data_IF_669965499211
#
_entry.id   IF_669965499211
#
_cell.length_a   1.000
_cell.length_b   1.000
_cell.length_c   1.000
_cell.angle_alpha   90.00
_cell.angle_beta   90.00
_cell.angle_gamma   90.00
#
_symmetry.space_group_name_H-M   'P 1'
#
loop_
_entity.id
_entity.type
_entity.pdbx_description
1 polymer ?
#
# COMPACT_ATOMS: atom_id res chain seq x y z
N UNK A 1 -17.98 4.43 17.46
CA UNK A 1 -17.76 6.06 17.28
C UNK A 1 -17.02 6.87 18.27
N UNK A 2 -15.72 7.10 18.75
CA UNK A 2 -15.44 8.01 19.28
C UNK A 2 -15.91 9.12 18.99
N UNK A 3 -17.47 9.50 19.39
CA UNK A 3 -17.83 10.85 19.48
C UNK A 3 -18.06 11.97 20.16
N UNK A 4 -16.55 12.07 21.65
CA UNK A 4 -16.34 12.69 21.98
C UNK A 4 -14.84 12.52 23.41
N UNK A 5 -13.40 12.52 22.44
CA UNK A 5 -12.30 12.31 22.91
C UNK A 5 -11.44 13.15 22.55
N UNK A 6 -11.26 14.41 23.15
CA UNK A 6 -10.01 15.53 23.13
C UNK A 6 -8.85 14.23 22.72
N UNK A 7 -8.20 14.58 21.53
CA UNK A 7 -6.70 13.94 21.69
C UNK A 7 -5.58 13.52 22.92
N UNK A 8 -6.05 15.21 23.09
CA UNK A 8 -5.09 15.26 24.39
C UNK A 8 -5.56 15.20 25.33
N UNK A 9 -5.11 15.03 26.91
CA UNK A 9 -5.60 14.79 28.27
C UNK A 9 -5.16 16.16 28.77
N UNK A 10 -6.31 16.48 29.59
CA UNK A 10 -6.10 17.92 30.26
C UNK A 10 -4.34 18.11 31.04
N UNK A 11 -3.87 17.07 31.00
CA UNK A 11 -2.73 17.37 32.14
C UNK A 11 -1.42 16.93 30.83
N UNK A 12 -1.34 17.11 29.84
CA UNK A 12 -0.45 16.44 29.08
C UNK A 12 0.84 17.50 29.03
N UNK A 13 2.28 17.11 29.51
CA UNK A 13 3.26 18.14 29.24
C UNK A 13 3.59 17.69 27.71
N UNK A 14 4.24 19.37 27.39
CA UNK A 14 4.92 19.42 26.17
C UNK A 14 5.88 17.96 25.45
N UNK A 15 6.50 17.94 26.56
CA UNK A 15 7.55 16.96 26.21
C UNK A 15 6.20 15.43 25.88
N UNK A 16 5.51 15.46 26.68
CA UNK A 16 4.41 14.00 26.14
C UNK A 16 4.05 13.80 25.08
N UNK A 17 3.41 15.40 24.58
CA UNK A 17 2.84 15.23 23.68
C UNK A 17 4.13 15.15 22.29
N UNK A 18 5.32 15.24 22.43
CA UNK A 18 6.51 15.76 21.63
C UNK A 18 6.48 13.87 21.53
N UNK A 19 6.79 13.30 22.45
CA UNK A 19 6.96 11.90 22.50
C UNK A 19 6.13 11.41 21.52
N UNK A 20 4.43 11.44 21.97
CA UNK A 20 3.76 9.93 20.94
C UNK A 20 3.50 11.06 19.43
N UNK A 21 3.84 12.46 19.24
CA UNK A 21 4.00 12.49 17.94
C UNK A 21 5.22 12.17 17.33
N UNK A 22 6.09 11.84 17.91
CA UNK A 22 7.62 11.38 17.41
C UNK A 22 7.55 9.78 17.74
N UNK A 23 7.24 9.17 18.23
CA UNK A 23 6.54 7.77 17.84
C UNK A 23 5.28 7.30 17.04
N UNK A 24 4.63 7.94 16.72
CA UNK A 24 3.14 8.33 15.73
C UNK A 24 3.70 8.25 14.62
N UNK A 25 4.87 9.50 14.02
CA UNK A 25 5.97 9.66 12.76
C UNK A 25 6.81 8.33 12.44
N UNK A 26 6.94 7.61 13.80
CA UNK A 26 8.12 6.25 13.65
C UNK A 26 7.26 5.38 13.61
N UNK A 27 5.97 4.78 13.67
CA UNK A 27 4.93 3.76 12.83
C UNK A 27 4.85 3.89 11.68
N UNK A 28 4.07 5.57 11.40
CA UNK A 28 3.69 5.54 9.82
C UNK A 28 5.11 5.51 8.84
N UNK A 29 6.06 5.47 9.20
CA UNK A 29 7.10 4.74 8.43
C UNK A 29 7.61 3.91 8.38
N UNK A 30 7.63 3.18 9.32
CA UNK A 30 7.59 1.29 9.83
C UNK A 30 6.05 0.79 8.58
N UNK A 31 4.80 1.00 8.63
CA UNK A 31 4.12 0.93 8.31
C UNK A 31 4.53 1.16 6.54
N UNK A 32 4.95 2.02 5.89
CA UNK A 32 5.66 2.29 4.77
C UNK A 32 6.73 1.47 4.18
N UNK A 33 7.42 1.10 5.20
CA UNK A 33 8.59 0.28 4.65
C UNK A 33 7.82 -1.13 4.73
N UNK A 34 7.03 -1.62 5.69
CA UNK A 34 6.31 -2.92 5.50
C UNK A 34 5.51 -2.89 4.04
N UNK A 35 4.62 -2.03 3.85
CA UNK A 35 3.80 -2.27 2.33
C UNK A 35 5.01 -2.32 0.77
N UNK A 36 6.31 -1.42 1.49
CA UNK A 36 7.48 -1.80 0.20
C UNK A 36 7.97 -3.29 0.41
N UNK A 37 8.30 -3.70 1.37
CA UNK A 37 8.91 -5.10 1.51
C UNK A 37 7.44 -6.00 1.16
N UNK A 38 6.06 -6.07 1.18
CA UNK A 38 5.15 -6.54 1.12
C UNK A 38 5.09 -6.37 0.02
N UNK A 39 5.29 -5.64 -1.36
CA UNK A 39 5.28 -5.56 -2.33
C UNK A 39 6.10 -5.87 -3.02
N UNK A 40 7.56 -6.49 -2.81
CA UNK A 40 8.30 -7.40 -2.81
C UNK A 40 8.03 -8.63 -3.41
N UNK A 41 7.45 -9.39 -1.97
CA UNK A 41 6.95 -9.99 -1.70
C UNK A 41 6.50 -10.67 -2.70
N UNK A 42 5.03 -10.23 -2.80
CA UNK A 42 4.03 -9.99 -3.84
C UNK A 42 4.49 -10.35 -5.85
N UNK A 43 5.35 -9.60 -5.67
CA UNK A 43 6.30 -9.49 -6.70
C UNK A 43 7.39 -11.09 -7.17
N UNK A 44 7.64 -11.18 -6.08
CA UNK A 44 8.49 -12.27 -5.97
C UNK A 44 7.36 -13.62 -6.55
N UNK A 45 6.27 -14.06 -5.73
CA UNK A 45 5.46 -14.60 -5.57
C UNK A 45 4.82 -15.15 -7.09
N UNK A 46 4.48 -13.86 -7.76
CA UNK A 46 3.85 -13.89 -9.14
C UNK A 46 4.67 -14.31 -10.02
N UNK A 47 6.01 -13.94 -10.05
CA UNK A 47 7.20 -14.07 -10.83
C UNK A 47 6.93 -15.99 -10.65
N UNK A 48 7.49 -16.21 -9.52
CA UNK A 48 7.13 -18.16 -9.62
C UNK A 48 6.05 -18.44 -9.92
N UNK A 49 5.02 -17.94 -9.65
CA UNK A 49 3.48 -18.57 -10.59
C UNK A 49 3.35 -18.85 -11.74
N UNK A 50 3.94 -17.15 -12.67
CA UNK A 50 3.64 -17.46 -14.04
C UNK A 50 5.26 -18.33 -14.34
N UNK A 51 6.70 -18.29 -13.83
CA UNK A 51 7.35 -19.07 -14.42
C UNK A 51 6.66 -20.41 -14.15
N UNK A 52 6.83 -21.05 -13.52
CA UNK A 52 5.83 -22.33 -13.21
C UNK A 52 4.61 -22.90 -13.90
N UNK A 53 4.04 -21.88 -14.36
CA UNK A 53 2.94 -21.63 -15.46
C UNK A 53 2.98 -22.07 -16.59
N UNK A 54 4.08 -21.15 -16.71
CA UNK A 54 4.92 -21.55 -18.26
C UNK A 54 5.37 -22.95 -18.73
N UNK A 55 6.16 -23.12 -17.90
CA UNK A 55 7.22 -24.54 -17.62
C UNK A 55 5.91 -25.78 -17.91
N UNK A 56 5.07 -25.72 -16.68
CA UNK A 56 4.26 -26.81 -16.91
C UNK A 56 2.92 -27.02 -18.18
N UNK A 57 2.45 -25.88 -18.53
CA UNK A 57 1.87 -25.92 -19.78
C UNK A 57 0.37 -26.45 -18.94
N UNK A 58 -0.68 -26.54 -19.92
CA UNK A 58 -2.23 -27.56 -20.01
C UNK A 58 -2.73 -27.18 -18.81
N UNK A 59 -3.76 -27.84 -18.32
CA UNK A 59 -4.48 -28.03 -17.16
C UNK A 59 -3.41 -27.56 -16.11
N UNK A 60 -2.20 -27.60 -15.77
CA UNK A 60 -1.39 -27.68 -14.11
C UNK A 60 -1.28 -25.64 -14.57
N UNK A 61 -1.12 -25.24 -15.73
CA UNK A 61 -1.03 -24.28 -16.31
C UNK A 61 -1.71 -22.99 -15.60
N UNK A 62 -3.21 -23.72 -15.87
CA UNK A 62 -4.36 -22.88 -15.86
C UNK A 62 -4.69 -23.17 -14.02
N UNK A 63 -3.82 -23.48 -13.24
CA UNK A 63 -4.34 -23.68 -11.99
C UNK A 63 -2.56 -23.05 -10.90
N UNK A 64 -1.70 -22.70 -11.74
CA UNK A 64 -1.09 -21.49 -11.19
C UNK A 64 -1.37 -20.50 -11.81
N UNK A 65 -2.20 -20.27 -13.04
CA UNK A 65 -2.72 -18.71 -13.28
C UNK A 65 -4.05 -18.31 -12.65
N UNK A 66 -4.63 -19.14 -12.16
CA UNK A 66 -6.22 -19.23 -11.03
C UNK A 66 -5.45 -18.62 -10.31
N UNK A 67 -4.76 -19.48 -9.28
CA UNK A 67 -4.08 -18.93 -7.66
C UNK A 67 -3.23 -17.58 -8.14
N UNK A 68 -2.55 -17.35 -9.15
CA UNK A 68 -2.57 -16.03 -9.27
C UNK A 68 -3.32 -14.56 -9.70
N UNK A 69 -4.20 -14.96 -10.25
CA UNK A 69 -5.49 -14.41 -9.82
C UNK A 69 -5.74 -13.66 -8.16
N UNK A 70 -5.99 -15.04 -7.86
CA UNK A 70 -6.40 -14.54 -6.38
C UNK A 70 -5.36 -14.19 -5.58
N UNK A 71 -4.43 -14.34 -6.06
CA UNK A 71 -3.00 -13.32 -4.83
C UNK A 71 -3.53 -12.01 -5.68
N UNK A 72 -3.36 -11.50 -6.57
CA UNK A 72 -3.58 -10.84 -6.92
C UNK A 72 -4.84 -9.59 -6.34
N UNK A 73 -6.23 -10.44 -6.07
CA UNK A 73 -6.95 -9.50 -5.29
C UNK A 73 -6.29 -9.46 -3.95
N UNK A 74 -5.96 -10.56 -3.13
CA UNK A 74 -5.24 -10.26 -1.71
C UNK A 74 -4.25 -9.49 -1.64
N UNK A 75 -3.40 -9.08 -3.00
CA UNK A 75 -2.76 -8.11 -2.54
C UNK A 75 -3.16 -6.25 -2.72
N UNK A 76 -4.04 -6.37 -3.67
CA UNK A 76 -5.09 -5.17 -3.81
C UNK A 76 -5.54 -4.99 -2.60
N UNK A 77 -6.46 -6.07 -1.93
CA UNK A 77 -6.78 -5.68 -0.71
C UNK A 77 -6.12 -5.48 0.64
N UNK A 78 -4.79 -5.48 0.71
CA UNK A 78 -3.54 -5.41 1.60
C UNK A 78 -3.11 -3.95 1.18
N UNK A 79 -2.97 -3.63 -0.24
CA UNK A 79 -2.83 -2.00 -0.60
C UNK A 79 -3.59 -1.05 -0.03
N UNK A 80 -4.92 -1.58 0.03
CA UNK A 80 -6.37 -0.80 0.13
C UNK A 80 -5.80 -0.72 1.69
N UNK A 81 -6.15 -1.69 2.44
CA UNK A 81 -6.29 -1.36 3.72
C UNK A 81 -4.79 -0.83 4.62
N UNK A 82 -3.85 -0.73 3.74
CA UNK A 82 -2.64 -0.45 4.36
C UNK A 82 -2.49 1.62 4.10
N UNK A 83 -3.13 1.83 2.82
CA UNK A 83 -3.24 3.19 2.52
C UNK A 83 -4.24 3.35 3.39
N UNK A 84 -5.14 2.75 3.60
CA UNK A 84 -6.17 3.45 4.94
C UNK A 84 -6.14 3.75 6.26
N UNK A 85 -5.32 2.96 6.89
CA UNK A 85 -4.71 3.21 8.01
C UNK A 85 -3.47 3.83 7.94
N UNK A 86 -2.64 4.15 7.22
CA UNK A 86 -1.87 5.11 7.10
C UNK A 86 -2.41 6.82 7.10
N UNK A 87 -3.25 6.79 5.99
CA UNK A 87 -4.40 8.03 6.15
C UNK A 87 -5.20 8.08 7.10
N UNK A 88 -5.71 7.65 8.69
CA UNK A 88 -5.98 7.64 9.51
C UNK A 88 -4.63 7.93 10.76
N UNK A 89 -3.61 7.42 10.73
CA UNK A 89 -2.39 7.86 11.41
C UNK A 89 -1.86 9.09 10.96
N UNK A 90 -1.76 9.41 9.63
CA UNK A 90 -1.23 10.95 9.20
C UNK A 90 -2.34 11.86 9.61
N UNK A 91 -3.76 11.37 10.03
CA UNK A 91 -4.55 12.40 10.61
C UNK A 91 -4.34 12.64 11.83
N UNK A 92 -3.92 11.78 12.65
CA UNK A 92 -3.45 11.97 14.17
C UNK A 92 -2.42 12.52 14.06
N UNK A 93 -1.14 12.42 13.64
CA UNK A 93 -0.23 13.42 13.45
C UNK A 93 -0.20 14.64 13.32
N UNK A 94 -1.24 15.09 12.29
CA UNK A 94 -1.23 16.53 11.95
C UNK A 94 -2.03 17.00 13.04
N UNK A 95 -3.36 16.36 13.70
CA UNK A 95 -3.87 17.06 14.99
C UNK A 95 -2.67 16.76 16.16
N UNK A 96 -1.76 16.20 16.32
CA UNK A 96 -0.92 16.18 17.28
C UNK A 96 0.43 17.13 17.46
N UNK A 97 0.35 17.61 16.09
CA UNK A 97 0.89 18.75 15.83
C UNK A 97 0.42 19.92 15.28
N UNK A 98 -1.03 20.20 15.49
CA UNK A 98 -1.61 21.50 15.88
C UNK A 98 -0.99 21.99 17.34
N UNK A 99 -0.73 20.91 18.20
CA UNK A 99 -0.50 21.63 19.61
C UNK A 99 0.81 21.42 20.05
N UNK A 100 2.04 21.60 18.91
CA UNK A 100 3.16 21.91 18.83
C UNK A 100 3.56 23.25 18.32
N UNK A 101 4.19 23.91 18.76
CA UNK A 101 4.60 24.95 18.23
C UNK A 101 5.26 25.37 16.60
N UNK A 102 5.32 23.80 15.96
CA UNK A 102 5.89 24.21 14.53
C UNK A 102 4.70 23.24 13.86
N UNK A 103 4.10 23.44 12.64
CA UNK A 103 3.65 22.08 12.08
C UNK A 103 4.36 22.02 10.63
N UNK A 104 5.18 21.01 10.42
CA UNK A 104 6.69 20.67 10.14
C UNK A 104 5.56 19.87 8.79
N UNK A 105 5.08 18.65 9.15
CA UNK A 105 4.55 17.98 8.39
C UNK A 105 3.00 18.43 7.25
N UNK A 106 2.40 19.35 8.25
CA UNK A 106 1.67 20.00 7.27
C UNK A 106 1.66 21.18 6.56
N UNK A 107 3.22 21.67 6.85
CA UNK A 107 3.63 22.53 5.55
C UNK A 107 4.08 21.86 4.71
N UNK A 108 4.93 20.12 4.92
CA UNK A 108 5.61 19.83 3.68
C UNK A 108 4.18 19.04 2.63
N UNK A 109 3.37 18.61 3.14
CA UNK A 109 2.27 18.67 2.69
C UNK A 109 1.90 19.69 1.97
N UNK A 110 1.73 21.00 2.28
CA UNK A 110 1.41 22.64 1.71
C UNK A 110 2.51 22.69 0.73
N UNK A 111 3.68 22.29 0.94
CA UNK A 111 4.62 22.51 -0.43
C UNK A 111 4.75 21.82 -1.40
N UNK A 112 4.36 20.16 -0.94
CA UNK A 112 4.28 19.27 -2.38
C UNK A 112 2.80 19.54 -2.70
N UNK A 113 1.60 19.79 -2.54
CA UNK A 113 0.49 20.21 -3.65
C UNK A 113 0.60 21.90 -4.26
N UNK A 114 1.24 22.32 -3.71
CA UNK A 114 2.61 24.09 -4.68
C UNK A 114 3.05 23.36 -5.36
N UNK A 115 4.23 22.73 -5.33
CA UNK A 115 5.59 22.84 -6.06
C UNK A 115 5.12 21.58 -7.36
N UNK A 116 4.90 19.83 -6.70
CA UNK A 116 4.59 19.07 -7.15
C UNK A 116 3.30 18.52 -7.85
N UNK A 117 2.37 18.71 -8.67
CA UNK A 117 1.32 18.06 -9.08
C UNK A 117 1.32 16.24 -9.65
N UNK A 118 3.12 15.90 -9.58
CA UNK A 118 3.83 14.68 -10.04
C UNK A 118 3.70 13.75 -8.93
N UNK A 119 3.60 14.63 -7.43
CA UNK A 119 3.62 13.43 -6.38
C UNK A 119 2.41 12.45 -6.25
N UNK A 120 1.43 12.85 -6.69
CA UNK A 120 0.16 11.56 -6.84
C UNK A 120 0.64 10.37 -7.53
N UNK A 121 1.51 11.14 -8.52
CA UNK A 121 1.52 9.29 -9.67
C UNK A 121 2.88 8.38 -9.11
N UNK A 122 3.85 8.80 -8.14
CA UNK A 122 4.42 7.85 -7.54
C UNK A 122 3.29 6.89 -6.51
N UNK A 123 1.96 7.45 -5.94
CA UNK A 123 1.43 6.85 -4.90
C UNK A 123 0.71 5.55 -6.21
N UNK A 124 0.51 6.53 -7.19
CA UNK A 124 -0.57 5.75 -8.18
C UNK A 124 0.23 4.25 -8.76
N UNK A 125 1.79 4.71 -9.19
CA UNK A 125 2.79 3.17 -9.93
C UNK A 125 2.51 2.16 -8.56
N UNK A 126 2.66 2.43 -7.59
CA UNK A 126 2.49 1.24 -6.36
C UNK A 126 0.85 0.35 -6.52
N UNK A 127 -0.37 1.32 -6.70
CA UNK A 127 -0.95 0.73 -6.47
C UNK A 127 -1.70 0.08 -7.95
N UNK A 128 -1.10 0.37 -9.22
CA UNK A 128 -1.09 -0.39 -10.46
C UNK A 128 0.01 -1.47 -10.68
N UNK A 129 0.63 -1.88 -9.77
CA UNK A 129 1.41 -3.20 -9.85
C UNK A 129 0.42 -4.30 -9.80
N UNK A 130 -0.72 -4.60 -9.22
CA UNK A 130 -1.50 -5.99 -9.06
C UNK A 130 -2.37 -6.13 -9.82
N UNK A 131 -2.60 -4.72 -10.86
CA UNK A 131 -3.34 -4.87 -12.20
C UNK A 131 -2.75 -5.06 -13.63
N UNK A 132 -1.12 -4.75 -13.46
CA UNK A 132 0.10 -5.39 -14.42
C UNK A 132 -0.27 -6.98 -14.50
N UNK A 133 -0.02 -7.13 -13.26
CA UNK A 133 -0.04 -8.66 -13.19
C UNK A 133 -1.55 -9.60 -13.47
N UNK A 134 -2.26 -8.94 -12.66
CA UNK A 134 -3.74 -9.53 -13.64
C UNK A 134 -3.81 -9.60 -15.04
N UNK A 135 -3.30 -8.39 -15.59
CA UNK A 135 -3.57 -8.65 -16.85
C UNK A 135 -2.67 -9.35 -17.55
N UNK A 136 -1.76 -9.41 -17.13
CA UNK A 136 -0.51 -10.79 -17.64
C UNK A 136 -1.17 -12.05 -17.68
N UNK A 137 -1.69 -12.57 -16.54
CA UNK A 137 -2.47 -13.89 -15.96
C UNK A 137 -3.47 -13.99 -17.18
N UNK A 138 -3.97 -12.87 -17.73
CA UNK A 138 -5.38 -12.85 -18.15
C UNK A 138 -4.64 -13.32 -19.86
N UNK A 139 -3.70 -12.65 -20.25
CA UNK A 139 -3.49 -12.73 -21.19
C UNK A 139 -2.57 -13.97 -21.28
N UNK A 140 -1.71 -14.63 -20.35
CA UNK A 140 -1.30 -15.95 -20.35
C UNK A 140 -2.70 -17.29 -20.55
N UNK A 141 -3.18 -16.70 -20.08
CA UNK A 141 -4.40 -17.85 -20.14
C UNK A 141 -5.16 -17.77 -21.61
N UNK A 142 -5.72 -16.79 -22.08
CA UNK A 142 -5.91 -16.31 -23.67
C UNK A 142 -4.82 -17.42 -24.63
N UNK A 143 -3.53 -17.01 -24.53
CA UNK A 143 -3.05 -17.57 -25.15
C UNK A 143 -3.03 -19.32 -25.31
N UNK A 144 -2.95 -19.43 -23.45
CA UNK A 144 -3.20 -21.42 -23.57
C UNK A 144 -4.13 -21.67 -23.78
N UNK A 145 -5.10 -21.12 -23.97
CA UNK A 145 -6.54 -21.14 -24.71
C UNK A 145 -6.61 -21.85 -25.57
N UNK A 146 -6.05 -20.72 -26.64
CA UNK A 146 -5.70 -20.67 -28.18
C UNK A 146 -5.09 -21.84 -28.46
N UNK A 147 -3.65 -22.07 -27.88
CA UNK A 147 -3.08 -23.43 -28.53
C UNK A 147 -3.83 -24.39 -28.14
N UNK A 148 -4.38 -24.67 -27.15
CA UNK A 148 -5.08 -26.27 -26.96
C UNK A 148 -5.84 -26.17 -27.89
N UNK A 149 -6.45 -24.93 -28.96
CA UNK A 149 -7.62 -25.16 -29.62
C UNK A 149 -6.98 -25.46 -30.98
N UNK A 150 -5.68 -25.40 -31.04
CA UNK A 150 -5.10 -25.71 -32.64
C UNK A 150 -4.37 -26.64 -32.67
#
# INVERSE_FOLDING_TARGET
MLKNKSLLNENQTQQEILNQYLLMVEEARHISDRRTNTNFCFIAFHLICLSVALILGGFKACVFISVGLILCIVWLEILKKSKAVNSIKFEIITQLENSLSVNLFSYEWYLMQEKNKNFKLFFTIESKMPICFFVAYLFSFLVLTFFERN
#
